data_IF_999995251693
#
_entry.id   IF_999995251693
#
_cell.length_a   1.000
_cell.length_b   1.000
_cell.length_c   1.000
_cell.angle_alpha   90.00
_cell.angle_beta   90.00
_cell.angle_gamma   90.00
#
_symmetry.space_group_name_H-M   'P 1'
#
loop_
_entity.id
_entity.type
_entity.pdbx_description
1 polymer ?
#
# COMPACT_ATOMS: atom_id res chain seq x y z
N UNK A 1 -21.81 71.19 -40.10
CA UNK A 1 -21.85 72.24 -39.33
C UNK A 1 -23.15 72.31 -38.36
N UNK A 2 -23.49 71.85 -37.39
CA UNK A 2 -23.24 72.12 -35.82
C UNK A 2 -22.94 70.90 -34.80
N UNK A 3 -23.18 69.42 -35.09
CA UNK A 3 -23.45 68.18 -34.38
C UNK A 3 -22.23 67.45 -34.33
N UNK A 4 -21.34 67.29 -34.69
CA UNK A 4 -19.73 66.68 -34.60
C UNK A 4 -18.92 67.38 -33.53
N UNK A 5 -19.56 68.34 -32.49
CA UNK A 5 -18.05 68.75 -31.84
C UNK A 5 -18.75 68.67 -30.35
N UNK A 6 -19.64 68.71 -29.95
CA UNK A 6 -20.51 67.90 -28.38
C UNK A 6 -19.96 66.83 -28.08
N UNK A 7 -19.75 65.74 -28.69
CA UNK A 7 -19.40 64.32 -28.20
C UNK A 7 -18.28 63.90 -28.15
N UNK A 8 -16.79 64.80 -28.55
CA UNK A 8 -15.58 64.32 -28.30
C UNK A 8 -15.05 65.27 -27.07
N UNK A 9 -16.09 65.65 -26.14
CA UNK A 9 -15.50 66.39 -24.99
C UNK A 9 -15.75 65.55 -23.87
N UNK A 10 -17.13 64.60 -23.85
CA UNK A 10 -17.07 63.65 -22.71
C UNK A 10 -16.16 62.30 -23.00
N UNK A 11 -15.73 62.00 -23.80
CA UNK A 11 -15.28 60.74 -23.76
C UNK A 11 -13.41 61.15 -23.40
N UNK A 12 -13.07 62.57 -23.10
CA UNK A 12 -11.76 62.90 -22.71
C UNK A 12 -12.05 63.06 -20.85
N UNK A 13 -13.21 63.05 -20.40
CA UNK A 13 -13.72 63.30 -19.13
C UNK A 13 -12.99 62.12 -18.26
N UNK A 14 -13.57 61.48 -19.24
CA UNK A 14 -13.82 59.93 -18.82
C UNK A 14 -11.96 58.88 -18.83
N UNK A 15 -11.41 59.54 -19.72
CA UNK A 15 -9.56 58.96 -19.32
C UNK A 15 -8.83 59.73 -17.84
N UNK A 16 -9.44 60.52 -17.18
CA UNK A 16 -8.60 61.56 -16.44
C UNK A 16 -8.76 61.15 -14.86
N UNK A 17 -9.60 60.47 -14.90
CA UNK A 17 -9.66 59.74 -13.53
C UNK A 17 -8.75 57.82 -13.54
N UNK A 18 -8.16 57.90 -14.17
CA UNK A 18 -7.38 56.42 -13.97
C UNK A 18 -6.50 56.94 -12.95
N UNK A 19 -6.41 57.06 -12.03
CA UNK A 19 -5.88 57.86 -10.97
C UNK A 19 -4.60 56.49 -10.35
N UNK A 20 -3.44 57.18 -10.12
CA UNK A 20 -2.29 56.50 -10.05
C UNK A 20 -2.17 55.04 -9.04
N UNK A 21 -3.49 55.14 -8.25
CA UNK A 21 -3.66 54.03 -7.07
C UNK A 21 -4.24 52.73 -8.18
N UNK A 22 -4.51 52.89 -8.90
CA UNK A 22 -4.86 51.43 -9.76
C UNK A 22 -3.33 50.36 -10.29
N UNK A 23 -2.60 51.41 -10.26
CA UNK A 23 -1.06 50.42 -10.52
C UNK A 23 -1.02 49.68 -9.47
N UNK A 24 -1.01 50.25 -8.20
CA UNK A 24 -0.47 49.60 -6.97
C UNK A 24 -1.23 48.34 -6.96
N UNK A 25 -2.63 48.01 -7.24
CA UNK A 25 -3.86 47.05 -6.99
C UNK A 25 -3.38 46.00 -8.17
N UNK A 26 -2.77 46.13 -8.98
CA UNK A 26 -2.25 45.42 -10.42
C UNK A 26 -1.37 44.46 -10.16
N UNK A 27 -0.11 45.42 -9.24
CA UNK A 27 0.80 44.55 -9.51
C UNK A 27 0.98 44.10 -8.44
N UNK A 28 -0.44 44.09 -6.87
CA UNK A 28 -0.09 42.93 -5.85
C UNK A 28 -0.68 41.80 -6.42
N UNK A 29 -1.37 41.87 -7.24
CA UNK A 29 -2.04 40.79 -7.61
C UNK A 29 -1.46 39.61 -8.47
N UNK A 30 -0.69 40.43 -9.58
CA UNK A 30 0.27 39.46 -10.28
C UNK A 30 1.90 39.16 -9.45
N UNK A 31 1.96 39.57 -8.61
CA UNK A 31 3.31 39.24 -7.54
C UNK A 31 2.28 37.95 -6.68
N UNK A 32 1.33 37.81 -6.18
CA UNK A 32 0.63 36.97 -5.39
C UNK A 32 0.52 35.46 -6.86
N UNK A 33 0.13 36.03 -8.13
CA UNK A 33 -0.22 34.54 -9.31
C UNK A 33 1.13 34.15 -9.37
N UNK A 34 2.16 35.24 -9.21
CA UNK A 34 3.87 34.47 -9.52
C UNK A 34 4.16 33.56 -8.70
N UNK A 35 3.61 34.06 -7.27
CA UNK A 35 4.38 33.09 -6.04
C UNK A 35 3.02 32.07 -6.24
N UNK A 36 1.90 31.65 -6.14
CA UNK A 36 1.28 30.82 -6.10
C UNK A 36 2.03 29.82 -7.72
N UNK A 37 2.49 30.27 -8.91
CA UNK A 37 2.90 29.55 -9.86
C UNK A 37 4.00 29.01 -9.71
N UNK A 38 5.11 29.36 -8.72
CA UNK A 38 6.10 29.18 -8.83
C UNK A 38 6.22 28.02 -7.66
N UNK A 39 5.03 28.35 -6.74
CA UNK A 39 4.85 26.96 -5.32
C UNK A 39 4.41 26.16 -6.23
N UNK A 40 3.52 26.00 -7.11
CA UNK A 40 2.63 24.98 -7.96
C UNK A 40 4.03 24.09 -8.82
N UNK A 41 4.78 24.81 -9.63
CA UNK A 41 5.65 24.31 -10.19
C UNK A 41 6.98 24.04 -9.28
N UNK A 42 7.04 24.21 -8.39
CA UNK A 42 7.72 23.32 -7.28
C UNK A 42 7.31 22.20 -6.66
N UNK A 43 6.11 22.31 -6.58
CA UNK A 43 5.39 20.79 -5.90
C UNK A 43 5.31 19.94 -7.17
N UNK A 44 4.95 20.39 -8.67
CA UNK A 44 4.86 19.43 -9.45
C UNK A 44 6.10 18.71 -9.57
N UNK A 45 7.44 19.31 -9.66
CA UNK A 45 9.04 18.91 -9.71
C UNK A 45 9.44 18.31 -8.57
N UNK A 46 8.86 18.58 -7.00
CA UNK A 46 8.76 17.49 -5.88
C UNK A 46 7.87 16.04 -6.23
N UNK A 47 6.64 16.22 -6.80
CA UNK A 47 5.86 15.03 -7.04
C UNK A 47 6.48 14.17 -8.14
N UNK A 48 6.89 14.72 -9.50
CA UNK A 48 7.65 14.39 -10.32
C UNK A 48 8.70 13.11 -9.65
N UNK A 49 10.17 14.05 -9.63
CA UNK A 49 10.58 13.13 -8.28
C UNK A 49 10.62 12.59 -6.97
N UNK A 50 9.41 12.55 -6.72
CA UNK A 50 8.98 11.36 -5.51
C UNK A 50 8.24 10.61 -6.51
N UNK A 51 7.95 10.52 -7.59
CA UNK A 51 7.31 9.73 -8.63
C UNK A 51 8.65 8.43 -8.95
N UNK A 52 9.57 9.24 -9.81
CA UNK A 52 10.64 9.02 -10.00
C UNK A 52 11.76 7.77 -8.82
N UNK A 53 11.25 8.24 -7.83
CA UNK A 53 12.14 7.91 -6.36
C UNK A 53 11.35 6.62 -6.31
N UNK A 54 10.27 6.50 -6.23
CA UNK A 54 9.26 5.27 -5.61
C UNK A 54 9.64 4.40 -6.73
N UNK A 55 9.79 3.97 -7.89
CA UNK A 55 10.37 3.64 -8.69
C UNK A 55 11.42 2.59 -8.67
N UNK A 56 12.30 3.47 -7.99
CA UNK A 56 13.71 2.78 -7.62
C UNK A 56 14.03 2.08 -5.95
N UNK A 57 12.78 2.44 -5.53
CA UNK A 57 12.85 1.78 -3.98
C UNK A 57 12.16 0.18 -4.15
N UNK A 58 10.90 0.55 -5.27
CA UNK A 58 10.87 -0.77 -5.58
C UNK A 58 11.83 -2.01 -5.56
N UNK A 59 12.04 -1.48 -6.66
CA UNK A 59 13.40 -2.60 -7.16
C UNK A 59 13.88 -3.38 -6.24
N UNK A 60 14.83 -2.75 -5.19
CA UNK A 60 15.44 -3.81 -4.09
C UNK A 60 14.55 -4.55 -3.32
N UNK A 61 13.55 -3.83 -2.88
CA UNK A 61 12.42 -4.60 -2.46
C UNK A 61 12.11 -5.83 -3.22
N UNK A 62 11.51 -5.85 -4.51
CA UNK A 62 11.37 -6.64 -5.48
C UNK A 62 12.27 -8.29 -5.30
N UNK A 63 13.57 -7.78 -5.21
CA UNK A 63 14.67 -8.33 -5.15
C UNK A 63 15.16 -9.25 -3.97
N UNK A 64 14.59 -8.20 -3.00
CA UNK A 64 15.14 -8.99 -1.01
C UNK A 64 13.66 -9.93 -1.58
N UNK A 65 12.41 -9.36 -1.79
CA UNK A 65 11.05 -10.65 -1.73
C UNK A 65 11.50 -12.12 -2.44
N UNK A 66 12.34 -11.80 -3.82
CA UNK A 66 12.85 -12.75 -4.29
C UNK A 66 13.41 -13.54 -3.89
N UNK A 67 14.97 -13.43 -3.23
CA UNK A 67 16.18 -13.75 -2.34
C UNK A 67 14.94 -14.50 -1.25
N UNK A 68 14.17 -14.20 -0.67
CA UNK A 68 13.49 -14.10 0.80
C UNK A 68 12.94 -15.74 0.04
N UNK A 69 11.97 -15.64 -0.86
CA UNK A 69 11.03 -17.17 -1.66
C UNK A 69 12.51 -17.83 -1.91
N UNK A 70 13.33 -17.54 -2.34
CA UNK A 70 14.05 -18.60 -2.41
C UNK A 70 14.94 -19.30 -1.68
N UNK A 71 15.58 -18.85 -0.53
CA UNK A 71 15.91 -19.04 0.85
C UNK A 71 14.71 -20.00 1.56
N UNK A 72 13.53 -19.39 1.14
CA UNK A 72 12.25 -20.53 1.40
C UNK A 72 12.06 -21.66 0.98
N UNK A 73 12.41 -21.98 -0.45
CA UNK A 73 12.52 -22.69 -1.32
C UNK A 73 13.07 -24.42 -0.88
N UNK A 74 14.89 -23.46 -0.23
CA UNK A 74 15.71 -24.70 0.06
C UNK A 74 15.57 -24.78 1.55
N UNK A 75 15.11 -24.19 2.54
CA UNK A 75 14.87 -24.61 3.69
C UNK A 75 13.74 -25.69 3.31
N UNK A 76 12.89 -25.56 2.62
CA UNK A 76 11.34 -26.95 2.69
C UNK A 76 12.46 -27.97 1.95
N UNK A 77 13.15 -27.90 0.94
CA UNK A 77 14.12 -28.96 0.40
C UNK A 77 14.74 -29.74 1.64
N UNK A 78 15.71 -28.51 2.54
CA UNK A 78 16.39 -28.73 3.61
C UNK A 78 15.72 -29.69 4.33
N UNK A 79 14.53 -29.39 4.59
CA UNK A 79 13.14 -29.98 6.05
C UNK A 79 13.16 -31.39 5.09
N UNK A 80 13.10 -31.20 4.50
CA UNK A 80 12.33 -33.11 3.58
C UNK A 80 13.75 -33.76 3.52
N UNK A 81 14.88 -33.42 2.87
CA UNK A 81 16.05 -34.31 2.92
C UNK A 81 15.88 -34.96 4.29
N UNK A 82 15.69 -34.04 5.30
CA UNK A 82 16.16 -34.39 6.61
C UNK A 82 15.54 -35.10 7.54
N UNK A 83 14.39 -35.18 7.02
CA UNK A 83 12.91 -35.96 7.56
C UNK A 83 12.88 -37.59 7.03
N UNK A 84 13.32 -37.45 5.53
CA UNK A 84 13.27 -39.28 5.05
C UNK A 84 14.08 -39.93 5.76
N UNK A 85 15.15 -40.20 6.02
CA UNK A 85 16.01 -40.77 6.85
C UNK A 85 15.19 -41.20 8.20
N UNK A 86 14.87 -40.23 9.01
CA UNK A 86 14.54 -39.95 10.00
C UNK A 86 13.14 -41.08 10.20
N UNK A 87 12.35 -41.00 9.62
CA UNK A 87 10.81 -41.47 9.80
C UNK A 87 10.63 -42.86 10.20
N UNK A 88 11.11 -43.54 9.91
CA UNK A 88 11.91 -45.02 10.73
C UNK A 88 11.70 -44.80 12.15
N UNK A 89 12.77 -44.00 12.85
CA UNK A 89 12.78 -43.75 14.21
C UNK A 89 12.45 -42.52 14.96
N UNK A 90 11.53 -41.95 14.18
CA UNK A 90 10.47 -40.67 14.68
C UNK A 90 9.15 -41.51 15.70
N UNK A 91 8.94 -40.84 15.92
CA UNK A 91 7.43 -40.91 17.02
C UNK A 91 6.39 -40.20 16.21
N UNK A 92 5.17 -41.10 15.80
CA UNK A 92 4.01 -40.38 15.00
C UNK A 92 4.02 -38.95 15.04
N UNK A 93 3.72 -38.56 16.60
CA UNK A 93 3.50 -37.15 16.97
C UNK A 93 4.45 -36.24 16.12
N UNK A 94 5.54 -36.70 16.18
CA UNK A 94 6.84 -35.99 15.69
C UNK A 94 7.02 -35.80 14.24
N UNK A 95 6.18 -36.90 13.55
CA UNK A 95 6.18 -36.99 12.13
C UNK A 95 4.81 -35.95 11.66
N UNK A 96 3.94 -35.86 12.41
CA UNK A 96 3.03 -34.93 12.13
C UNK A 96 3.24 -33.54 12.66
N UNK A 97 4.07 -33.26 13.55
CA UNK A 97 4.53 -31.93 13.91
C UNK A 97 5.52 -31.53 12.66
N UNK A 98 6.63 -32.32 12.12
CA UNK A 98 7.41 -32.18 11.13
C UNK A 98 6.30 -31.61 9.49
N UNK A 99 5.45 -32.12 9.43
CA UNK A 99 4.67 -32.45 8.03
C UNK A 99 3.35 -30.40 8.23
N UNK A 100 3.63 -30.88 9.37
CA UNK A 100 2.73 -29.12 9.68
C UNK A 100 3.52 -27.97 9.38
N UNK A 101 4.58 -28.02 10.46
CA UNK A 101 5.85 -27.06 9.70
C UNK A 101 6.55 -27.31 8.29
N UNK A 102 6.48 -28.12 7.77
CA UNK A 102 6.41 -28.11 6.08
C UNK A 102 5.33 -27.49 5.59
N UNK A 103 4.27 -27.88 5.72
CA UNK A 103 2.66 -26.80 5.05
C UNK A 103 2.94 -25.13 5.61
N UNK A 104 3.33 -25.05 7.20
CA UNK A 104 3.28 -23.66 7.44
C UNK A 104 4.63 -23.14 6.61
N UNK A 105 5.41 -23.16 6.40
CA UNK A 105 7.06 -23.33 5.15
C UNK A 105 6.30 -22.60 4.03
N UNK A 106 5.17 -23.59 3.16
CA UNK A 106 4.83 -23.28 1.56
C UNK A 106 3.50 -22.38 2.12
N UNK A 107 2.48 -22.21 3.30
CA UNK A 107 1.78 -21.05 3.27
C UNK A 107 2.50 -19.53 3.61
N UNK A 108 3.42 -19.75 4.08
CA UNK A 108 4.29 -18.34 3.98
C UNK A 108 4.94 -17.95 3.13
N UNK A 109 5.42 -18.96 2.01
CA UNK A 109 5.71 -19.03 0.56
C UNK A 109 4.71 -18.52 -0.54
N UNK A 110 3.47 -18.72 -0.15
CA UNK A 110 2.18 -18.51 -1.16
C UNK A 110 2.17 -17.03 -0.76
N UNK A 111 2.07 -16.55 0.76
CA UNK A 111 1.57 -14.97 1.04
C UNK A 111 2.88 -14.57 0.27
N UNK A 112 4.44 -14.67 0.48
CA UNK A 112 5.04 -13.91 0.05
C UNK A 112 4.87 -13.72 -2.09
N UNK A 113 4.53 -14.43 -2.39
CA UNK A 113 3.75 -14.86 -4.08
C UNK A 113 2.59 -13.63 -3.65
N UNK A 114 1.83 -13.96 -2.99
CA UNK A 114 0.69 -13.24 -2.95
C UNK A 114 1.00 -11.63 -2.84
N UNK A 115 1.68 -11.43 -2.06
CA UNK A 115 2.10 -10.14 -1.81
C UNK A 115 2.93 -9.54 -2.45
N UNK A 116 3.82 -10.30 -3.50
CA UNK A 116 5.06 -9.28 -4.64
C UNK A 116 3.56 -9.13 -5.80
N UNK A 117 2.84 -9.86 -6.00
CA UNK A 117 1.35 -10.05 -7.23
C UNK A 117 1.19 -8.77 -7.01
N UNK A 118 0.68 -8.59 -5.95
CA UNK A 118 -0.51 -7.40 -5.74
C UNK A 118 0.34 -6.03 -5.19
N UNK A 119 1.38 -6.07 -4.51
CA UNK A 119 2.55 -5.04 -4.72
C UNK A 119 2.97 -4.37 -5.85
N UNK A 120 3.12 -5.46 -6.93
CA UNK A 120 3.20 -5.27 -8.50
C UNK A 120 2.13 -4.62 -9.06
N UNK A 121 1.37 -5.01 -8.93
CA UNK A 121 -0.31 -4.28 -9.39
C UNK A 121 -0.54 -2.81 -8.86
N UNK A 122 -0.29 -3.01 -7.53
CA UNK A 122 -0.76 -1.79 -6.64
C UNK A 122 0.36 -0.80 -7.16
N UNK A 123 1.87 -0.65 -7.41
CA UNK A 123 3.13 0.55 -7.11
C UNK A 123 3.41 0.02 -8.52
N UNK A 124 3.70 -0.80 -9.17
CA UNK A 124 4.69 -0.31 -10.19
C UNK A 124 3.61 -0.28 -12.07
N UNK A 125 2.74 -1.51 -11.71
CA UNK A 125 1.89 -1.25 -13.11
C UNK A 125 1.21 -0.08 -13.13
N UNK A 126 0.32 0.70 -12.26
CA UNK A 126 -0.55 2.08 -11.86
C UNK A 126 0.49 2.93 -12.50
N UNK A 127 2.05 3.18 -12.03
CA UNK A 127 2.78 4.16 -13.00
C UNK A 127 3.28 4.14 -14.13
N UNK A 128 2.72 2.81 -14.91
CA UNK A 128 3.44 2.64 -16.30
C UNK A 128 2.56 3.03 -17.61
N UNK A 129 1.56 2.72 -17.10
CA UNK A 129 0.53 3.69 -17.90
C UNK A 129 0.30 4.99 -17.06
N UNK A 130 0.89 5.91 -18.21
CA UNK A 130 0.20 7.45 -18.90
C UNK A 130 1.08 8.33 -19.36
N UNK A 131 0.88 7.80 -20.77
CA UNK A 131 1.23 9.06 -22.05
C UNK A 131 -0.05 9.13 -22.32
N UNK A 132 -1.05 10.11 -22.32
CA UNK A 132 -1.92 10.85 -22.55
C UNK A 132 -3.21 11.26 -21.82
N UNK A 133 -3.91 11.12 -20.91
CA UNK A 133 -4.82 11.81 -20.49
C UNK A 133 -4.95 11.99 -18.84
N UNK A 134 -5.50 13.19 -18.58
CA UNK A 134 -5.95 13.58 -17.50
C UNK A 134 -6.28 12.87 -16.30
N UNK A 135 -5.50 12.36 -15.11
CA UNK A 135 -5.65 11.98 -14.16
C UNK A 135 -5.92 12.75 -13.30
N UNK A 136 -7.29 13.18 -12.79
CA UNK A 136 -7.32 13.40 -11.90
C UNK A 136 -9.05 12.23 -10.90
N UNK A 137 -9.54 11.37 -11.72
CA UNK A 137 -10.20 10.78 -11.09
C UNK A 137 -10.67 9.17 -10.74
N UNK A 138 -9.00 8.56 -10.84
CA UNK A 138 -8.58 7.61 -10.66
C UNK A 138 -8.05 7.14 -9.26
N UNK A 139 -7.72 8.00 -8.40
CA UNK A 139 -6.84 7.93 -7.19
C UNK A 139 -8.09 7.56 -6.19
N UNK A 140 -9.14 7.00 -6.48
CA UNK A 140 -11.00 6.95 -5.43
C UNK A 140 -10.68 5.51 -5.66
N UNK A 141 -10.35 4.93 -6.21
CA UNK A 141 -11.05 3.14 -5.93
C UNK A 141 -9.80 2.63 -6.63
N UNK A 142 -8.55 2.85 -5.59
CA UNK A 142 -6.73 1.69 -5.67
C UNK A 142 -7.61 0.94 -4.23
N UNK A 143 -7.92 -0.72 -4.90
CA UNK A 143 -8.18 -1.76 -4.38
C UNK A 143 -7.88 -1.97 -3.22
N UNK A 144 -7.30 -1.49 -2.02
CA UNK A 144 -6.67 -1.63 -0.65
C UNK A 144 -7.77 -2.19 -0.39
N UNK A 145 -9.06 -2.22 -0.09
CA UNK A 145 -9.73 -2.96 0.71
C UNK A 145 -9.36 -5.05 -0.18
N UNK A 146 -9.14 -5.21 -1.31
CA UNK A 146 -9.36 -6.65 -1.31
C UNK A 146 -7.79 -7.16 -0.77
N UNK A 147 -6.79 -6.54 -0.70
CA UNK A 147 -5.01 -7.06 0.13
C UNK A 147 -5.23 -7.07 1.26
N UNK A 148 -6.15 -6.00 2.04
CA UNK A 148 -6.39 -6.11 3.29
C UNK A 148 -7.10 -7.25 4.17
N UNK A 149 -8.03 -7.54 3.25
CA UNK A 149 -8.32 -8.76 3.53
C UNK A 149 -8.54 -10.21 3.36
N UNK A 150 -7.57 -10.34 1.98
CA UNK A 150 -6.54 -11.62 1.75
C UNK A 150 -5.24 -11.69 2.70
N UNK A 151 -4.49 -10.37 3.36
CA UNK A 151 -3.67 -10.52 4.34
C UNK A 151 -4.19 -11.14 5.98
N UNK A 152 -4.85 -10.30 6.15
CA UNK A 152 -6.23 -10.48 7.15
C UNK A 152 -6.51 -11.84 7.71
N UNK A 153 -6.57 -12.67 6.33
CA UNK A 153 -7.36 -14.06 5.96
C UNK A 153 -5.93 -14.87 6.24
N UNK A 154 -5.19 -14.80 5.46
CA UNK A 154 -3.66 -15.91 5.60
C UNK A 154 -2.93 -15.27 6.56
N UNK A 155 -2.75 -14.39 7.60
CA UNK A 155 -2.36 -14.25 8.91
C UNK A 155 -3.58 -14.88 10.20
N UNK A 156 -4.66 -14.51 10.11
CA UNK A 156 -5.38 -16.10 11.03
C UNK A 156 -4.93 -17.25 10.54
N UNK A 157 -5.32 -18.12 9.13
CA UNK A 157 -5.10 -18.76 9.26
C UNK A 157 -3.50 -19.66 9.35
N UNK A 158 -2.45 -18.78 9.31
CA UNK A 158 -0.88 -19.21 9.45
C UNK A 158 -1.04 -19.09 11.20
N UNK A 159 -1.50 -18.59 11.76
CA UNK A 159 -1.75 -18.57 13.26
C UNK A 159 -2.50 -19.49 14.01
N UNK A 160 -4.01 -20.32 13.03
CA UNK A 160 -4.16 -21.49 13.18
C UNK A 160 -3.62 -22.59 13.24
N UNK A 161 -2.30 -22.98 12.27
CA UNK A 161 -1.95 -23.94 11.72
C UNK A 161 -0.55 -23.84 13.11
N UNK A 162 -0.49 -22.76 13.78
CA UNK A 162 1.04 -22.54 14.23
C UNK A 162 0.38 -23.48 15.69
N UNK A 163 -1.02 -22.92 16.02
CA UNK A 163 -1.63 -23.22 17.69
C UNK A 163 -1.95 -24.63 17.35
N UNK A 164 -2.05 -25.45 15.97
CA UNK A 164 -2.43 -27.14 16.27
C UNK A 164 -1.08 -27.37 16.35
N UNK A 165 0.08 -26.97 16.01
CA UNK A 165 1.21 -27.94 16.26
C UNK A 165 1.42 -27.89 17.95
N UNK A 166 1.50 -26.35 18.72
CA UNK A 166 1.58 -26.60 19.83
C UNK A 166 0.52 -26.87 20.65
N UNK A 167 -0.11 -27.57 20.34
CA UNK A 167 -1.55 -28.03 20.93
C UNK A 167 -0.86 -29.46 20.64
N UNK A 168 -0.44 -29.77 19.50
CA UNK A 168 0.00 -31.30 19.33
C UNK A 168 1.19 -31.85 20.01
N UNK A 169 2.00 -30.68 21.04
CA UNK A 169 2.95 -30.88 21.69
C UNK A 169 2.80 -30.40 22.68
N UNK A 170 1.74 -30.47 23.35
CA UNK A 170 1.16 -29.97 24.75
C UNK A 170 1.29 -31.03 25.89
N UNK A 171 1.89 -31.39 25.80
CA UNK A 171 2.27 -32.15 27.03
C UNK A 171 3.87 -32.02 27.23
N UNK A 172 4.64 -31.58 26.30
CA UNK A 172 5.96 -30.69 26.91
C UNK A 172 6.28 -29.22 27.27
N UNK A 173 4.34 -28.46 27.28
CA UNK A 173 4.33 -27.29 27.04
C UNK A 173 3.55 -27.01 28.27
N UNK A 174 3.92 -25.94 28.97
CA UNK A 174 3.62 -25.21 29.89
C UNK A 174 1.91 -24.88 30.37
N UNK A 175 1.11 -25.09 30.71
CA UNK A 175 -0.18 -24.54 30.54
C UNK A 175 -0.79 -23.36 30.13
N UNK A 176 0.23 -22.39 30.82
CA UNK A 176 0.00 -20.81 30.96
C UNK A 176 0.70 -20.65 29.55
N UNK A 177 1.70 -21.22 28.65
CA UNK A 177 2.02 -20.68 27.38
C UNK A 177 0.84 -21.02 26.45
N UNK A 178 0.58 -22.38 27.15
CA UNK A 178 -0.75 -22.89 25.65
C UNK A 178 -2.29 -21.76 26.06
N UNK A 179 -2.32 -21.23 27.02
CA UNK A 179 -3.65 -20.46 27.38
C UNK A 179 -3.21 -19.18 26.68
N UNK A 180 -1.73 -18.63 26.76
CA UNK A 180 -1.65 -17.40 25.64
C UNK A 180 -1.28 -17.29 24.51
N UNK A 181 -1.22 -18.30 23.92
CA UNK A 181 -1.23 -19.05 22.19
C UNK A 181 -2.80 -18.86 21.77
N UNK A 182 -3.57 -19.33 22.62
CA UNK A 182 -4.99 -19.64 22.42
C UNK A 182 -5.60 -17.89 22.53
N UNK A 183 -5.13 -17.07 23.67
CA UNK A 183 -5.31 -15.60 23.46
C UNK A 183 -4.63 -15.19 22.66
N UNK A 184 -3.95 -14.62 22.10
CA UNK A 184 -3.29 -13.73 20.99
C UNK A 184 -4.07 -14.90 19.35
N UNK A 185 -4.07 -15.97 19.54
CA UNK A 185 -5.04 -16.67 18.03
C UNK A 185 -6.23 -15.64 18.17
N UNK A 186 -7.04 -15.74 19.54
CA UNK A 186 -8.36 -15.10 19.33
C UNK A 186 -8.34 -13.58 18.43
N UNK A 187 -7.36 -12.77 19.22
CA UNK A 187 -7.36 -11.28 18.96
C UNK A 187 -6.91 -11.55 17.08
N UNK A 188 -5.89 -12.58 16.70
CA UNK A 188 -6.21 -12.24 15.39
C UNK A 188 -7.21 -12.29 14.39
N UNK A 189 -8.26 -13.22 15.08
CA UNK A 189 -9.96 -14.12 14.35
C UNK A 189 -10.23 -12.65 14.53
N UNK A 190 -10.56 -12.19 15.51
CA UNK A 190 -11.34 -10.70 16.22
C UNK A 190 -11.06 -9.45 14.87
N UNK A 191 -9.60 -9.72 15.27
CA UNK A 191 -9.12 -8.22 14.36
C UNK A 191 -9.24 -8.69 12.67
N UNK A 192 -9.49 -9.79 11.83
CA UNK A 192 -9.81 -10.42 10.85
C UNK A 192 -11.13 -9.67 10.80
N UNK A 193 -12.39 -10.53 11.54
CA UNK A 193 -13.60 -10.41 11.56
C UNK A 193 -14.10 -8.43 11.56
N UNK A 194 -13.45 -7.82 12.39
CA UNK A 194 -13.94 -6.65 12.59
C UNK A 194 -13.24 -5.85 11.25
N UNK A 195 -12.13 -5.99 10.58
CA UNK A 195 -12.01 -5.85 9.34
C UNK A 195 -12.98 -6.11 8.08
N UNK A 196 -13.24 -7.55 7.60
CA UNK A 196 -14.33 -7.56 6.99
C UNK A 196 -15.76 -7.81 7.47
N UNK A 197 -15.79 -6.89 8.67
CA UNK A 197 -17.33 -5.84 8.65
C UNK A 197 -17.02 -4.97 8.90
N UNK A 198 -16.19 -4.09 9.00
CA UNK A 198 -15.83 -2.90 8.17
C UNK A 198 -15.81 -2.57 6.69
N UNK A 199 -15.36 -3.41 6.17
CA UNK A 199 -15.24 -3.52 4.58
C UNK A 199 -16.60 -3.07 3.85
N UNK A 200 -17.65 -4.46 4.72
CA UNK A 200 -18.50 -4.51 4.30
C UNK A 200 -19.83 -3.33 4.25
N UNK A 201 -19.57 -2.52 5.67
CA UNK A 201 -19.79 -1.23 6.03
C UNK A 201 -19.60 -0.17 4.75
N UNK A 202 -18.40 -0.31 4.37
CA UNK A 202 -17.90 0.57 2.99
C UNK A 202 -18.07 0.59 1.81
N UNK A 203 -18.80 -0.29 1.76
CA UNK A 203 -19.42 -0.91 0.43
C UNK A 203 -20.50 -0.34 -0.05
N UNK A 204 -20.95 0.45 0.32
CA UNK A 204 -22.21 1.49 -0.27
C UNK A 204 -21.91 2.48 -0.54
#
# INVERSE_FOLDING_TARGET
>A
MVSTLAEKSSYRCHLAQFSRGDRRRVATGILGAIFSQAVWDSMERFIENTMYAARWLLAPIYLGLSLGLLILAIKFFQEIIHVIPNIFSLLESEVILLLLSLIDMALVGGLLVMVMISGYENFVSQLDIDENKEKLNWLGTMDSSSLKMKVAASIVAISSIHLLRIFMDAKNVDPQHLMWYVIIHMTFVVSAFAMGYLDKLTKH
#
